data_IF_898854418644
#
_entry.id   IF_898854418644
#
_cell.length_a   1.000
_cell.length_b   1.000
_cell.length_c   1.000
_cell.angle_alpha   90.00
_cell.angle_beta   90.00
_cell.angle_gamma   90.00
#
_symmetry.space_group_name_H-M   'P 1'
#
loop_
_entity.id
_entity.type
_entity.pdbx_description
1 polymer ?
#
# COMPACT_ATOMS: atom_id res chain seq x y z
N UNK A 1 -15.48 47.90 -2.01
CA UNK A 1 -14.88 48.27 -0.08
C UNK A 1 -14.99 46.90 0.04
N UNK A 2 -13.85 46.55 0.21
CA UNK A 2 -13.36 45.53 1.90
C UNK A 2 -12.52 44.23 0.62
N UNK A 3 -11.13 44.67 1.68
CA UNK A 3 -10.06 43.54 1.00
C UNK A 3 -9.97 42.81 1.62
N UNK A 4 -9.93 41.40 1.12
CA UNK A 4 -9.45 40.82 1.89
C UNK A 4 -7.80 39.64 1.96
N UNK A 5 -7.19 40.25 2.92
CA UNK A 5 -5.94 40.18 3.32
C UNK A 5 -5.89 38.52 2.99
N UNK A 6 -4.02 38.60 1.71
CA UNK A 6 -3.51 37.35 2.11
C UNK A 6 -3.10 36.50 3.55
N UNK A 7 -3.20 35.23 3.70
CA UNK A 7 -2.88 34.84 5.36
C UNK A 7 -1.59 33.97 5.01
N UNK A 8 -0.58 34.61 5.50
CA UNK A 8 0.95 34.57 5.77
C UNK A 8 1.26 33.09 5.43
N UNK A 9 2.24 32.78 4.66
CA UNK A 9 2.62 31.68 4.78
C UNK A 9 4.08 31.41 6.03
N UNK A 10 3.51 30.85 6.79
CA UNK A 10 4.25 30.79 8.25
C UNK A 10 5.72 29.89 7.40
N UNK A 11 7.07 30.44 7.54
CA UNK A 11 8.26 29.81 7.51
C UNK A 11 8.38 29.41 8.26
N UNK A 12 8.08 27.47 8.71
CA UNK A 12 8.49 27.15 9.83
C UNK A 12 10.29 27.05 10.42
N UNK A 13 10.92 27.87 10.64
CA UNK A 13 11.71 27.76 11.08
C UNK A 13 12.70 26.40 11.86
N UNK A 14 13.66 25.89 11.22
CA UNK A 14 14.18 24.94 12.01
C UNK A 14 14.81 25.16 13.64
N UNK A 15 13.94 24.29 14.34
CA UNK A 15 14.43 24.33 16.06
C UNK A 15 15.93 23.35 16.33
N UNK A 16 17.09 24.00 16.50
CA UNK A 16 18.25 24.01 16.21
C UNK A 16 18.41 22.79 17.25
N UNK A 17 18.89 21.66 16.29
CA UNK A 17 19.24 20.24 16.55
C UNK A 17 18.53 19.51 15.47
N UNK A 18 17.71 19.78 15.04
CA UNK A 18 16.99 18.34 14.41
C UNK A 18 17.51 18.61 12.71
N UNK A 19 18.05 16.89 13.23
CA UNK A 19 18.39 16.26 11.61
C UNK A 19 18.08 17.10 10.23
N UNK A 20 19.07 17.30 9.45
CA UNK A 20 18.69 17.26 8.12
C UNK A 20 18.04 15.63 7.69
N UNK A 21 16.94 15.45 7.24
CA UNK A 21 16.29 14.47 6.64
C UNK A 21 15.91 14.48 5.01
N UNK A 22 16.26 13.66 4.76
CA UNK A 22 16.36 13.84 3.11
C UNK A 22 14.92 13.37 2.49
N UNK A 23 14.62 13.47 0.87
CA UNK A 23 13.92 13.36 -0.20
C UNK A 23 14.71 11.85 -0.76
N UNK A 24 13.98 10.97 -1.33
CA UNK A 24 14.24 9.79 -2.23
C UNK A 24 13.66 10.33 -3.57
N UNK A 25 14.81 10.07 -4.49
CA UNK A 25 14.30 9.81 -5.73
C UNK A 25 14.71 8.97 -6.36
N UNK A 26 13.92 8.35 -7.21
CA UNK A 26 13.95 7.22 -8.19
C UNK A 26 14.08 7.50 -9.53
N UNK A 27 14.78 7.74 -10.06
CA UNK A 27 14.28 8.57 -11.63
C UNK A 27 14.96 8.02 -12.81
N UNK A 28 13.85 6.79 -13.30
CA UNK A 28 14.03 5.74 -14.47
C UNK A 28 14.60 4.62 -13.73
N UNK A 29 14.98 3.96 -12.50
CA UNK A 29 15.86 3.33 -12.18
C UNK A 29 15.20 1.92 -12.31
N UNK A 30 16.05 1.06 -13.16
CA UNK A 30 15.64 0.09 -13.22
C UNK A 30 16.58 -1.22 -12.90
N UNK A 31 16.50 -2.04 -12.57
CA UNK A 31 17.34 -3.68 -12.33
C UNK A 31 16.51 -5.19 -13.10
N UNK A 32 17.78 -5.76 -13.47
CA UNK A 32 17.26 -6.32 -14.30
C UNK A 32 18.44 -7.99 -13.77
N UNK A 33 17.61 -8.46 -13.52
CA UNK A 33 18.80 -9.91 -13.01
C UNK A 33 19.58 -10.92 -13.67
N UNK A 34 20.95 -11.31 -13.98
CA UNK A 34 21.31 -12.33 -14.77
C UNK A 34 20.80 -13.39 -15.07
N UNK A 35 20.35 -13.43 -16.55
CA UNK A 35 19.31 -14.38 -16.72
C UNK A 35 17.90 -14.26 -17.08
N UNK A 36 17.45 -13.11 -16.42
CA UNK A 36 16.21 -12.72 -17.29
C UNK A 36 15.98 -11.56 -17.94
N UNK A 37 15.20 -12.00 -19.14
CA UNK A 37 14.77 -10.64 -20.37
C UNK A 37 14.14 -9.56 -19.90
N UNK A 38 13.68 -9.11 -18.43
CA UNK A 38 12.66 -8.62 -17.85
C UNK A 38 13.03 -7.97 -17.34
N UNK A 39 12.82 -6.73 -16.61
CA UNK A 39 13.41 -6.22 -15.52
C UNK A 39 12.15 -6.48 -14.29
N UNK A 40 12.84 -6.78 -13.20
CA UNK A 40 12.31 -7.10 -11.97
C UNK A 40 12.02 -5.79 -11.31
N UNK A 41 12.85 -4.22 -11.87
CA UNK A 41 12.19 -3.14 -11.33
C UNK A 41 12.43 -2.49 -12.76
N UNK A 42 11.32 -2.03 -13.66
CA UNK A 42 11.68 -1.41 -14.91
C UNK A 42 11.55 0.30 -14.85
N UNK A 43 12.18 1.19 -15.10
CA UNK A 43 12.20 2.50 -15.29
C UNK A 43 11.19 3.24 -13.91
N UNK A 44 11.55 2.82 -13.09
CA UNK A 44 10.74 3.35 -11.71
C UNK A 44 11.05 4.66 -11.41
N UNK A 45 9.51 5.50 -11.67
CA UNK A 45 9.88 7.06 -11.63
C UNK A 45 9.16 7.20 -10.22
N UNK A 46 9.88 7.57 -9.36
CA UNK A 46 9.27 7.63 -7.98
C UNK A 46 9.72 8.89 -6.91
N UNK A 47 8.91 9.94 -6.41
CA UNK A 47 9.62 10.98 -5.66
C UNK A 47 8.93 10.95 -4.43
N UNK A 48 9.88 10.72 -2.84
CA UNK A 48 9.62 10.85 -1.92
C UNK A 48 10.27 12.04 -0.96
N UNK A 49 8.99 12.83 -0.41
CA UNK A 49 9.06 14.09 -0.08
C UNK A 49 10.11 13.75 1.26
N UNK A 50 10.41 14.88 1.51
CA UNK A 50 11.31 14.80 3.78
C UNK A 50 10.27 14.62 4.06
N UNK A 51 10.92 13.71 5.06
CA UNK A 51 9.99 13.27 6.21
C UNK A 51 8.62 12.42 5.69
N UNK A 52 8.69 12.09 4.81
CA UNK A 52 7.15 11.27 4.18
C UNK A 52 7.53 9.70 4.43
N UNK A 53 6.34 9.26 5.00
CA UNK A 53 6.07 7.68 5.00
C UNK A 53 5.39 6.97 3.68
N UNK A 54 6.23 6.70 2.75
CA UNK A 54 5.97 5.88 1.85
C UNK A 54 5.79 4.36 1.61
N UNK A 55 4.48 3.62 1.37
CA UNK A 55 4.55 2.64 1.87
C UNK A 55 4.31 1.97 -0.14
N UNK A 56 5.22 0.73 -0.40
CA UNK A 56 5.05 -0.02 -1.24
C UNK A 56 4.55 -1.34 -1.33
N UNK A 57 3.27 -1.34 -2.06
CA UNK A 57 2.93 -2.49 -2.11
C UNK A 57 2.59 -3.04 -3.15
N UNK A 58 2.23 -4.54 -3.56
CA UNK A 58 1.39 -5.50 -5.13
C UNK A 58 1.93 -6.88 -4.50
N UNK A 59 1.70 -7.36 -5.62
CA UNK A 59 1.89 -8.76 -5.30
C UNK A 59 3.20 -9.40 -4.93
N UNK A 60 3.28 -11.12 -4.60
CA UNK A 60 5.09 -10.85 -4.80
C UNK A 60 5.67 -11.23 -5.77
N UNK A 61 6.64 -11.03 -6.03
CA UNK A 61 7.73 -10.89 -6.99
C UNK A 61 7.41 -9.49 -7.68
N UNK A 62 6.77 -8.44 -7.39
CA UNK A 62 6.43 -7.73 -8.43
C UNK A 62 8.01 -6.22 -8.17
N UNK A 63 8.68 -6.45 -7.47
CA UNK A 63 9.69 -5.63 -7.36
C UNK A 63 10.33 -4.96 -6.35
N UNK A 64 9.09 -5.13 -4.98
CA UNK A 64 9.07 -4.19 -4.15
C UNK A 64 10.41 -4.52 -3.25
N UNK A 65 10.52 -5.11 -2.85
CA UNK A 65 11.65 -5.33 -1.83
C UNK A 65 13.44 -5.29 -3.10
N UNK A 66 13.13 -5.50 -4.43
CA UNK A 66 14.60 -5.37 -5.04
C UNK A 66 14.53 -3.45 -5.02
N UNK A 67 13.00 -3.06 -5.23
CA UNK A 67 13.33 -1.64 -5.14
C UNK A 67 14.20 -1.00 -3.97
N UNK A 68 13.43 -1.49 -2.50
CA UNK A 68 13.89 -1.31 -1.50
C UNK A 68 15.83 -1.41 -1.28
N UNK A 69 16.16 -2.21 -1.57
CA UNK A 69 17.43 -3.02 -1.88
C UNK A 69 18.27 -2.09 -2.64
N UNK A 70 17.57 -1.70 -3.80
CA UNK A 70 18.60 -0.95 -4.41
C UNK A 70 18.75 0.39 -4.21
N UNK A 71 17.56 1.22 -3.28
CA UNK A 71 17.91 2.06 -2.25
C UNK A 71 19.03 2.27 -1.25
N UNK A 72 18.71 1.08 -0.63
CA UNK A 72 20.02 0.88 0.12
C UNK A 72 21.55 0.68 -0.26
N UNK A 73 21.81 0.15 -1.80
CA UNK A 73 22.67 0.04 -2.22
C UNK A 73 22.97 -2.06 -1.81
N UNK A 74 22.12 -2.59 -1.71
CA UNK A 74 21.90 -4.08 -1.62
C UNK A 74 21.84 -4.57 -3.20
N UNK A 75 21.29 -4.07 -4.12
CA UNK A 75 21.17 -4.71 -5.40
C UNK A 75 21.79 -3.06 -6.20
N UNK A 76 22.57 -3.97 -7.64
CA UNK A 76 22.60 -2.86 -8.85
C UNK A 76 21.50 -2.05 -9.21
N UNK A 77 22.02 -1.11 -9.92
CA UNK A 77 21.13 -0.04 -11.02
C UNK A 77 21.65 -0.22 -12.02
N UNK A 78 20.92 -0.85 -12.78
CA UNK A 78 21.20 -1.24 -14.54
C UNK A 78 20.91 -0.24 -15.51
N UNK A 79 19.78 0.77 -15.28
CA UNK A 79 19.84 1.92 -15.58
C UNK A 79 18.66 2.75 -14.59
N UNK A 80 19.15 4.63 -15.38
CA UNK A 80 18.79 5.45 -14.10
C UNK A 80 19.75 5.68 -13.34
N UNK A 81 18.71 5.95 -12.14
CA UNK A 81 19.68 6.67 -10.27
C UNK A 81 18.74 7.11 -9.87
N UNK A 82 19.27 6.95 -8.42
CA UNK A 82 19.06 6.87 -7.10
C UNK A 82 19.47 8.12 -6.28
N UNK A 83 18.89 9.28 -5.91
CA UNK A 83 19.35 10.29 -4.84
C UNK A 83 18.40 10.57 -3.69
N UNK A 84 19.29 10.64 -2.65
CA UNK A 84 19.07 10.95 -1.65
C UNK A 84 19.30 12.29 -0.94
N UNK A 85 18.57 13.15 -1.23
CA UNK A 85 18.39 14.38 -1.42
C UNK A 85 19.16 14.95 -2.49
N UNK A 86 20.19 15.75 -2.53
CA UNK A 86 20.55 16.36 -3.80
C UNK A 86 21.53 15.17 -3.78
N UNK A 87 21.47 14.47 -3.39
CA UNK A 87 23.13 13.31 -3.46
C UNK A 87 22.57 11.98 -4.32
N UNK A 88 23.59 12.01 -5.73
CA UNK A 88 23.53 11.16 -6.24
C UNK A 88 24.36 9.40 -5.65
N UNK A 89 23.20 8.49 -5.14
CA UNK A 89 23.85 7.13 -4.34
C UNK A 89 23.78 6.06 -5.23
N UNK A 90 23.95 6.28 -6.79
CA UNK A 90 23.55 5.26 -7.88
C UNK A 90 24.66 3.69 -7.44
N UNK A 91 25.76 4.51 -7.12
CA UNK A 91 26.74 3.47 -7.00
C UNK A 91 27.79 3.83 -5.91
N UNK A 92 27.32 4.25 -4.87
CA UNK A 92 27.21 4.71 -3.58
C UNK A 92 27.20 3.00 -2.54
N UNK A 93 28.15 2.49 -1.79
CA UNK A 93 28.09 1.55 -0.54
C UNK A 93 27.12 2.12 0.16
N UNK A 94 26.52 0.91 0.58
CA UNK A 94 25.38 0.88 1.43
C UNK A 94 26.16 1.85 3.15
N UNK A 95 26.88 1.67 3.40
CA UNK A 95 27.61 1.91 4.72
C UNK A 95 27.81 3.61 4.03
N UNK A 96 27.75 3.94 3.15
CA UNK A 96 27.76 5.56 2.81
C UNK A 96 26.63 6.35 2.35
N UNK A 97 25.51 5.33 2.15
CA UNK A 97 24.05 6.29 1.99
C UNK A 97 23.03 7.09 2.94
N UNK A 98 23.97 6.77 4.43
CA UNK A 98 23.03 7.82 5.37
C UNK A 98 22.00 7.00 5.41
N UNK A 99 21.51 5.51 5.36
CA UNK A 99 20.65 4.94 5.58
C UNK A 99 20.32 3.85 6.62
N UNK A 100 19.12 3.54 7.54
CA UNK A 100 19.11 2.38 8.14
C UNK A 100 17.82 1.35 7.58
N UNK A 101 18.24 0.49 7.77
CA UNK A 101 17.53 -1.20 7.33
C UNK A 101 16.87 -1.95 8.92
N UNK A 102 15.53 -2.31 8.59
CA UNK A 102 15.36 -3.29 9.18
C UNK A 102 14.55 -4.39 7.99
N UNK A 103 14.99 -5.55 8.46
CA UNK A 103 14.73 -6.66 7.70
C UNK A 103 13.87 -7.66 8.25
N UNK A 104 12.68 -8.18 7.49
CA UNK A 104 11.96 -9.13 7.97
C UNK A 104 12.00 -9.88 8.69
N UNK A 105 13.89 -10.75 8.70
CA UNK A 105 13.69 -11.51 10.31
C UNK A 105 14.40 -10.69 11.09
N UNK A 106 14.12 -9.90 11.07
CA UNK A 106 15.29 -8.77 11.90
C UNK A 106 16.19 -8.48 12.35
N UNK A 107 17.18 -9.24 11.87
CA UNK A 107 18.81 -9.59 11.72
C UNK A 107 19.59 -9.69 12.99
N UNK A 108 18.77 -10.12 14.31
CA UNK A 108 19.65 -9.66 15.73
C UNK A 108 20.91 -10.48 15.64
N UNK A 109 21.62 -10.09 16.49
CA UNK A 109 23.10 -11.06 16.86
C UNK A 109 22.63 -11.53 18.27
N UNK A 110 22.14 -13.00 17.97
CA UNK A 110 21.45 -13.95 19.13
C UNK A 110 22.21 -13.77 20.41
N UNK A 111 23.90 -13.83 20.43
CA UNK A 111 24.88 -13.90 21.74
C UNK A 111 24.86 -12.78 22.31
N UNK A 112 24.15 -11.40 21.69
CA UNK A 112 24.40 -10.56 22.53
C UNK A 112 22.98 -9.55 22.93
N UNK A 113 23.05 -8.64 23.89
CA UNK A 113 22.41 -8.14 25.11
C UNK A 113 21.73 -7.35 23.64
N UNK A 114 20.37 -6.49 24.19
CA UNK A 114 19.15 -5.44 23.65
C UNK A 114 20.53 -4.33 23.51
N UNK A 115 21.25 -4.10 24.31
CA UNK A 115 22.01 -2.95 24.60
C UNK A 115 23.04 -2.68 23.56
N UNK A 116 23.82 -4.13 23.80
CA UNK A 116 24.97 -4.26 22.20
C UNK A 116 24.11 -4.23 21.02
N UNK A 117 23.01 -5.19 20.55
CA UNK A 117 22.51 -4.73 19.43
C UNK A 117 22.74 -3.73 19.08
N UNK A 118 21.86 -2.92 19.82
CA UNK A 118 21.60 -1.53 19.27
C UNK A 118 22.51 -0.85 19.08
N UNK A 119 24.05 -1.03 20.17
CA UNK A 119 25.22 0.10 20.11
C UNK A 119 25.91 -0.79 19.25
N UNK A 120 26.01 -1.67 18.82
CA UNK A 120 26.69 -2.57 17.40
C UNK A 120 27.21 -1.45 16.40
N UNK A 121 26.32 -0.87 15.61
CA UNK A 121 27.00 0.03 14.80
C UNK A 121 27.34 1.27 14.77
N UNK A 122 27.34 1.77 16.08
CA UNK A 122 28.35 2.85 16.75
C UNK A 122 29.47 2.70 17.10
N UNK A 123 29.37 1.24 17.67
CA UNK A 123 31.02 0.42 18.19
C UNK A 123 31.66 0.58 17.03
N UNK A 124 31.36 -0.16 15.95
CA UNK A 124 31.96 -0.33 15.08
C UNK A 124 32.42 0.96 14.18
N UNK A 125 31.75 2.12 14.52
CA UNK A 125 32.12 3.18 13.35
C UNK A 125 33.53 4.42 14.29
N UNK A 126 33.55 3.33 15.50
CA UNK A 126 34.54 4.12 16.62
C UNK A 126 34.15 5.18 17.87
N UNK A 127 32.67 5.08 18.31
CA UNK A 127 32.05 6.18 18.86
C UNK A 127 31.91 6.06 20.21
N UNK A 128 32.50 7.11 20.96
CA UNK A 128 32.85 6.49 22.40
C UNK A 128 32.14 5.89 23.19
N UNK A 129 31.98 5.09 24.40
CA UNK A 129 31.17 4.40 25.24
C UNK A 129 30.35 4.84 25.76
N UNK A 130 30.58 6.04 26.47
CA UNK A 130 29.53 7.01 26.71
C UNK A 130 28.25 7.25 25.73
N UNK A 131 28.59 7.81 24.27
CA UNK A 131 27.88 8.29 23.59
C UNK A 131 27.05 7.31 23.11
N UNK A 132 27.65 5.82 23.34
CA UNK A 132 26.77 4.45 22.88
C UNK A 132 25.30 4.55 23.92
N UNK A 133 26.03 4.75 24.95
CA UNK A 133 25.17 4.00 26.53
C UNK A 133 24.32 5.35 26.10
N UNK A 134 24.39 6.50 26.32
CA UNK A 134 23.71 7.63 26.05
C UNK A 134 22.38 7.74 24.83
N UNK A 135 23.20 7.28 23.77
CA UNK A 135 22.00 7.13 22.55
C UNK A 135 21.26 5.70 22.57
N UNK A 136 22.01 4.64 23.18
CA UNK A 136 21.38 3.39 23.41
C UNK A 136 19.85 3.51 24.50
N UNK A 137 19.95 4.13 25.60
CA UNK A 137 19.47 4.44 26.58
C UNK A 137 18.10 5.63 26.14
N UNK A 138 18.24 6.48 25.40
CA UNK A 138 17.30 7.45 24.85
C UNK A 138 17.10 6.52 23.37
N UNK A 139 16.81 6.11 22.89
CA UNK A 139 16.20 4.80 21.98
C UNK A 139 15.21 3.91 22.13
N UNK A 140 16.12 3.51 23.53
CA UNK A 140 15.44 2.50 24.82
C UNK A 140 14.45 3.21 25.32
N UNK A 141 14.23 4.39 25.40
CA UNK A 141 12.85 4.95 25.98
C UNK A 141 11.88 5.43 25.30
N UNK A 142 12.32 5.70 24.25
CA UNK A 142 11.22 6.19 22.98
C UNK A 142 10.57 4.48 22.51
N UNK A 143 11.22 3.47 22.73
CA UNK A 143 10.93 2.16 22.18
C UNK A 143 10.30 1.23 23.43
N UNK A 144 10.27 1.58 24.18
CA UNK A 144 9.99 1.21 25.81
C UNK A 144 10.99 -0.16 26.32
N UNK A 145 11.93 -0.14 25.72
CA UNK A 145 12.79 -0.80 25.96
C UNK A 145 13.77 -0.76 27.15
N UNK A 146 13.60 0.22 27.68
CA UNK A 146 14.60 0.04 29.12
C UNK A 146 14.91 -0.97 30.29
N UNK A 147 13.87 -1.82 30.19
CA UNK A 147 13.83 -2.98 31.31
C UNK A 147 14.22 -4.07 30.16
N UNK A 148 14.46 -3.82 29.58
CA UNK A 148 15.03 -5.14 28.39
C UNK A 148 16.23 -5.49 28.17
N UNK A 149 17.25 -3.91 28.18
CA UNK A 149 18.77 -3.57 28.05
C UNK A 149 19.92 -4.94 27.92
N UNK A 150 19.41 -5.44 28.99
CA UNK A 150 20.46 -6.57 29.43
C UNK A 150 19.97 -7.83 28.48
N UNK A 151 18.83 -8.34 28.88
CA UNK A 151 18.54 -9.43 27.96
C UNK A 151 18.39 -9.73 26.83
N UNK A 152 18.91 -11.18 25.88
CA UNK A 152 19.20 -11.47 24.67
C UNK A 152 18.31 -11.68 24.05
N UNK A 153 18.34 -11.87 22.79
CA UNK A 153 17.09 -12.03 21.95
C UNK A 153 16.28 -13.04 21.96
N UNK A 154 16.46 -13.99 22.34
CA UNK A 154 15.71 -15.52 23.09
C UNK A 154 14.44 -15.44 23.96
N UNK A 155 14.57 -14.14 25.07
CA UNK A 155 14.30 -13.88 25.76
C UNK A 155 13.13 -12.86 25.67
N UNK A 156 13.14 -12.48 24.40
CA UNK A 156 12.09 -11.51 24.01
C UNK A 156 10.86 -11.73 23.05
N UNK A 157 9.89 -11.06 23.49
CA UNK A 157 8.48 -11.76 22.13
C UNK A 157 9.29 -10.64 21.15
N UNK A 158 7.87 -11.57 19.78
CA UNK A 158 8.05 -11.02 18.81
C UNK A 158 8.25 -9.28 18.25
N UNK A 159 7.80 -8.76 19.36
CA UNK A 159 7.29 -7.35 19.00
C UNK A 159 8.48 -7.03 19.54
N UNK A 160 8.76 -6.81 20.95
CA UNK A 160 9.91 -6.73 21.18
C UNK A 160 11.57 -6.92 20.55
N UNK A 161 11.68 -7.89 19.84
CA UNK A 161 12.66 -8.26 18.91
C UNK A 161 12.72 -7.42 17.61
N UNK A 162 11.21 -7.22 17.40
CA UNK A 162 11.20 -5.79 16.33
C UNK A 162 11.46 -4.68 17.14
N UNK A 163 11.43 -4.03 17.72
CA UNK A 163 11.44 -2.89 18.28
C UNK A 163 13.11 -2.74 18.80
N UNK A 164 13.89 -3.57 18.35
CA UNK A 164 15.15 -3.82 19.11
C UNK A 164 15.83 -3.66 17.79
N UNK A 165 15.46 -4.56 16.86
CA UNK A 165 15.79 -4.15 15.06
C UNK A 165 15.58 -2.15 15.09
N UNK A 166 14.39 -2.21 15.19
CA UNK A 166 14.02 0.03 14.96
C UNK A 166 15.22 0.51 15.80
N UNK A 167 15.19 0.16 16.91
CA UNK A 167 16.37 0.82 18.19
C UNK A 167 17.94 0.57 17.23
N UNK A 168 18.38 -0.42 17.08
CA UNK A 168 19.58 -0.55 15.91
C UNK A 168 19.75 0.65 14.90
N UNK A 169 18.59 1.07 14.41
CA UNK A 169 18.32 1.79 13.40
C UNK A 169 18.64 3.01 13.69
N UNK A 170 17.36 3.49 14.59
CA UNK A 170 17.15 4.60 14.66
C UNK A 170 18.61 5.55 15.93
N UNK A 171 19.88 4.22 16.07
CA UNK A 171 20.45 4.90 17.10
C UNK A 171 21.77 5.44 16.35
N UNK A 172 21.71 5.08 14.88
CA UNK A 172 22.61 5.87 13.98
C UNK A 172 21.89 7.10 13.59
N UNK A 173 20.47 7.53 13.87
CA UNK A 173 19.89 9.06 13.17
C UNK A 173 20.46 9.04 11.77
N UNK A 174 19.94 7.89 11.26
CA UNK A 174 20.07 7.68 9.54
C UNK A 174 18.97 8.92 8.90
N UNK A 175 19.34 9.66 7.61
CA UNK A 175 18.41 10.67 6.87
C UNK A 175 17.26 9.37 6.31
N UNK A 176 17.18 8.15 6.12
CA UNK A 176 16.11 7.27 5.42
C UNK A 176 16.00 6.19 6.00
N UNK A 177 14.34 5.62 6.86
CA UNK A 177 14.43 3.92 7.29
C UNK A 177 13.87 3.82 6.03
N UNK A 178 14.43 2.86 6.20
CA UNK A 178 13.87 1.22 4.81
C UNK A 178 13.63 0.12 5.62
N UNK A 179 12.29 -0.15 5.49
CA UNK A 179 11.24 -1.65 5.97
C UNK A 179 10.94 -2.27 5.39
N UNK A 180 11.64 -3.88 5.26
CA UNK A 180 11.60 -4.58 4.07
C UNK A 180 10.15 -5.52 5.30
N UNK A 181 9.33 -5.61 5.36
CA UNK A 181 8.37 -6.41 5.65
C UNK A 181 8.33 -6.85 7.20
N UNK A 182 8.20 -5.48 7.79
CA UNK A 182 8.86 -5.78 9.49
C UNK A 182 7.70 -6.70 10.15
N UNK A 183 6.86 -6.23 9.23
CA UNK A 183 5.12 -6.90 10.49
C UNK A 183 4.90 -8.29 10.19
N UNK A 184 5.70 -9.02 8.97
CA UNK A 184 5.22 -10.52 8.56
C UNK A 184 5.24 -11.28 9.62
N UNK A 185 6.26 -11.48 10.34
CA UNK A 185 6.86 -12.52 11.65
C UNK A 185 5.93 -12.06 12.71
N UNK A 186 5.06 -11.51 12.80
CA UNK A 186 4.55 -11.24 14.25
C UNK A 186 2.59 -11.46 14.15
N UNK A 187 2.24 -11.96 14.91
CA UNK A 187 0.54 -12.70 15.03
C UNK A 187 -0.68 -11.21 15.04
N UNK A 188 -2.03 -11.58 14.40
CA UNK A 188 -2.73 -10.82 14.08
C UNK A 188 -2.65 -9.59 15.06
N UNK A 189 -2.47 -10.03 16.67
CA UNK A 189 -2.90 -8.76 17.68
C UNK A 189 -1.44 -8.06 17.71
N UNK A 190 -0.71 -8.68 17.73
CA UNK A 190 0.78 -8.19 17.94
C UNK A 190 1.47 -6.79 16.68
N UNK A 191 0.48 -7.91 15.83
CA UNK A 191 0.81 -6.77 14.39
C UNK A 191 0.29 -5.49 13.96
N UNK A 192 -1.08 -5.60 15.12
CA UNK A 192 -2.14 -4.05 15.15
C UNK A 192 -1.03 -3.23 16.08
N UNK A 193 -1.07 -3.63 17.02
CA UNK A 193 -0.34 -2.87 18.11
C UNK A 193 1.06 -2.04 17.55
N UNK A 194 2.06 -3.12 16.91
CA UNK A 194 3.60 -2.84 16.47
C UNK A 194 2.97 -1.38 15.37
N UNK A 195 2.16 -1.88 14.12
CA UNK A 195 1.89 -0.81 13.25
C UNK A 195 1.33 0.56 13.67
N UNK A 196 0.64 0.59 14.70
CA UNK A 196 0.38 2.38 15.33
C UNK A 196 1.72 2.45 16.33
N UNK A 197 2.40 1.19 16.61
CA UNK A 197 3.62 2.13 17.07
C UNK A 197 4.89 2.80 16.47
N UNK A 198 4.81 1.71 14.83
CA UNK A 198 5.78 2.24 14.41
C UNK A 198 5.40 3.48 13.24
N UNK A 199 3.98 3.56 13.15
CA UNK A 199 3.54 5.00 12.59
C UNK A 199 3.38 6.00 13.72
N UNK A 200 3.26 6.47 14.36
CA UNK A 200 3.66 7.27 15.75
C UNK A 200 5.13 7.78 16.09
N UNK A 201 6.58 6.34 16.01
CA UNK A 201 7.51 6.69 16.25
C UNK A 201 7.93 7.51 14.92
N UNK A 202 7.42 7.33 13.51
CA UNK A 202 8.14 7.71 12.48
C UNK A 202 7.37 9.13 12.16
N UNK A 203 6.26 9.69 12.56
CA UNK A 203 6.12 11.02 13.00
C UNK A 203 6.99 11.58 14.43
N UNK A 204 6.67 11.02 14.97
CA UNK A 204 7.45 11.33 16.20
C UNK A 204 9.21 11.98 15.59
N UNK A 205 9.66 11.58 15.10
CA UNK A 205 11.30 11.30 14.35
C UNK A 205 11.29 12.45 13.27
N UNK A 206 10.38 12.22 12.48
CA UNK A 206 9.82 13.15 11.79
C UNK A 206 10.90 12.32 10.07
N UNK A 207 11.38 11.38 10.39
CA UNK A 207 12.44 10.40 9.28
C UNK A 207 11.84 10.14 7.89
N UNK A 208 12.06 10.29 7.20
CA UNK A 208 11.75 10.11 5.58
C UNK A 208 11.78 8.29 5.54
N UNK A 209 10.40 7.52 5.44
CA UNK A 209 10.68 6.52 5.58
C UNK A 209 10.17 5.69 4.64
N UNK A 210 10.62 4.47 3.87
CA UNK A 210 10.32 3.38 2.89
C UNK A 210 9.29 2.36 3.53
N UNK A 211 8.73 1.70 3.28
CA UNK A 211 8.18 0.82 4.09
C UNK A 211 7.31 -0.22 2.93
N UNK A 212 8.21 -1.36 2.73
CA UNK A 212 7.80 -2.45 1.92
C UNK A 212 6.61 -3.41 2.84
N UNK A 213 5.64 -4.05 2.27
CA UNK A 213 4.49 -4.74 3.03
C UNK A 213 4.05 -5.42 1.91
N UNK A 214 3.21 -6.80 1.76
CA UNK A 214 2.37 -7.55 1.42
C UNK A 214 0.35 -7.02 1.87
N UNK A 215 0.32 -6.86 2.68
CA UNK A 215 -0.74 -6.18 3.79
C UNK A 215 -1.12 -4.41 3.50
N UNK A 216 -2.42 -4.84 2.64
CA UNK A 216 -2.87 -3.54 2.32
C UNK A 216 -3.69 -2.43 3.38
N UNK A 217 -3.87 -3.39 4.69
CA UNK A 217 -4.47 -3.25 5.57
C UNK A 217 -3.29 -1.83 6.44
N UNK A 218 -1.98 -2.77 6.28
CA UNK A 218 -1.03 -1.86 6.81
C UNK A 218 -0.72 -0.35 5.67
N UNK A 219 -0.66 -0.48 4.65
CA UNK A 219 -0.36 0.15 3.40
C UNK A 219 -1.34 1.63 3.52
N UNK A 220 -3.37 1.27 3.63
CA UNK A 220 -3.89 2.43 3.84
C UNK A 220 -4.05 3.08 5.35
N UNK A 221 -3.13 2.43 6.39
CA UNK A 221 -3.64 2.60 7.94
C UNK A 221 -2.50 3.66 8.01
N UNK A 222 -0.92 3.15 7.66
CA UNK A 222 0.47 3.94 7.75
C UNK A 222 0.89 4.85 6.89
N UNK A 223 0.72 4.55 5.74
CA UNK A 223 1.10 5.36 4.67
C UNK A 223 1.02 7.06 4.59
N UNK A 224 1.41 8.08 4.24
CA UNK A 224 1.18 9.37 3.86
C UNK A 224 0.60 9.30 2.55
N UNK A 225 1.61 8.29 1.84
CA UNK A 225 1.32 7.84 0.31
C UNK A 225 1.67 6.60 0.12
N UNK A 226 1.04 5.54 -1.18
CA UNK A 226 1.28 4.14 -1.27
C UNK A 226 1.53 4.38 -2.86
N UNK A 227 2.44 3.58 -3.03
CA UNK A 227 3.15 3.32 -4.51
C UNK A 227 2.64 1.98 -4.86
N UNK A 228 1.91 1.56 -5.70
CA UNK A 228 1.52 0.30 -5.95
C UNK A 228 2.83 -0.08 -7.06
N UNK A 229 3.13 -1.62 -6.95
CA UNK A 229 4.18 -1.98 -8.35
C UNK A 229 2.90 -3.06 -8.57
N UNK A 230 3.06 -3.60 -10.22
CA UNK A 230 3.05 -4.38 -10.67
C UNK A 230 3.81 -4.90 -11.61
N UNK A 231 4.35 -6.35 -11.77
CA UNK A 231 5.64 -6.89 -13.09
C UNK A 231 6.30 -5.78 -12.92
N UNK A 232 6.97 -5.00 -11.69
CA UNK A 232 8.06 -4.37 -11.92
C UNK A 232 8.24 -2.80 -12.43
N UNK A 233 6.78 -2.76 -12.69
CA UNK A 233 6.30 -1.19 -13.29
C UNK A 233 5.35 -0.82 -11.80
N UNK A 234 5.59 0.57 -11.80
CA UNK A 234 4.75 1.34 -11.03
C UNK A 234 3.01 1.49 -11.53
N UNK A 235 2.44 1.85 -11.00
CA UNK A 235 0.97 1.52 -11.17
C UNK A 235 0.28 2.97 -11.11
N UNK A 236 0.23 3.27 -9.94
CA UNK A 236 -0.35 4.47 -9.26
C UNK A 236 0.49 5.01 -7.83
N UNK A 237 0.67 6.20 -7.62
CA UNK A 237 1.06 6.46 -6.27
C UNK A 237 0.28 8.40 -6.20
N UNK A 238 0.12 7.83 -5.05
CA UNK A 238 -1.20 8.94 -4.10
C UNK A 238 -1.13 8.52 -2.22
N UNK A 239 -2.12 9.27 -2.29
CA UNK A 239 -2.89 9.27 -0.76
C UNK A 239 -3.80 7.56 -0.33
N UNK A 240 -4.19 7.07 0.35
CA UNK A 240 -4.66 5.90 0.82
C UNK A 240 -6.20 6.23 0.25
N UNK A 241 -6.27 7.86 0.52
CA UNK A 241 -7.97 7.84 0.52
C UNK A 241 -7.89 7.42 -1.43
N UNK A 242 -6.64 8.38 -2.02
CA UNK A 242 -7.04 8.26 -3.57
C UNK A 242 -6.64 6.93 -4.05
N UNK A 243 -6.03 6.47 -3.39
CA UNK A 243 -6.17 4.71 -3.78
C UNK A 243 -7.64 3.80 -3.92
N UNK A 244 -8.04 4.38 -2.47
CA UNK A 244 -9.34 4.03 -2.31
C UNK A 244 -10.51 4.19 -3.92
N UNK A 245 -10.39 5.85 -3.37
CA UNK A 245 -11.65 6.47 -4.30
C UNK A 245 -11.44 6.61 -5.56
N UNK A 246 -10.05 6.39 -6.30
CA UNK A 246 -9.46 6.94 -7.70
C UNK A 246 -8.58 6.30 -8.39
N UNK A 247 -8.71 4.58 -8.11
CA UNK A 247 -7.76 3.82 -8.67
C UNK A 247 -7.23 4.41 -10.13
N UNK A 248 -6.64 4.00 -10.68
CA UNK A 248 -5.42 4.81 -11.81
C UNK A 248 -5.58 3.55 -13.07
N UNK A 249 -5.98 2.55 -12.52
CA UNK A 249 -6.62 1.03 -13.16
C UNK A 249 -7.30 0.32 -12.20
N UNK A 250 -7.85 -0.84 -13.24
CA UNK A 250 -8.67 -2.00 -12.99
C UNK A 250 -7.77 -2.53 -12.09
N UNK A 251 -6.21 -3.28 -12.37
CA UNK A 251 -5.49 -3.77 -11.31
C UNK A 251 -5.27 -3.07 -10.16
N UNK A 252 -5.29 -1.85 -9.99
CA UNK A 252 -5.37 -0.96 -8.68
C UNK A 252 -6.35 -1.14 -7.78
N UNK A 253 -8.09 -1.01 -8.58
CA UNK A 253 -8.98 -0.70 -7.86
C UNK A 253 -9.55 -2.25 -7.60
N UNK A 254 -8.71 -3.57 -8.38
CA UNK A 254 -9.36 -5.12 -7.54
C UNK A 254 -8.24 -5.36 -7.06
N UNK A 255 -6.36 -4.38 -6.54
CA UNK A 255 -6.05 -4.72 -5.22
C UNK A 255 -6.01 -4.10 -4.30
N UNK A 256 -6.40 -2.45 -4.75
CA UNK A 256 -6.65 -1.79 -2.83
C UNK A 256 -8.02 -2.01 -2.55
N UNK A 257 -8.30 -2.79 -1.40
CA UNK A 257 -9.53 -3.12 -0.69
C UNK A 257 -9.80 -4.34 -0.09
N UNK A 258 -10.33 -4.40 1.17
CA UNK A 258 -10.67 -5.60 1.43
C UNK A 258 -11.96 -5.66 2.32
N UNK A 259 -12.79 -6.45 1.54
CA UNK A 259 -12.70 -6.94 0.16
C UNK A 259 -12.69 -6.51 -0.90
N UNK A 260 -11.91 -7.03 -2.28
CA UNK A 260 -11.66 -6.25 -3.32
C UNK A 260 -13.06 -5.60 -4.48
N UNK A 261 -12.58 -4.59 -5.05
CA UNK A 261 -13.50 -4.01 -5.70
C UNK A 261 -14.48 -5.63 -6.61
N UNK A 262 -15.76 -5.16 -7.00
CA UNK A 262 -16.21 -6.33 -7.82
C UNK A 262 -16.27 -5.29 -9.37
N UNK A 263 -15.29 -5.74 -10.05
CA UNK A 263 -14.58 -5.60 -11.80
C UNK A 263 -15.56 -6.66 -12.39
N UNK A 264 -16.07 -6.34 -13.41
CA UNK A 264 -17.54 -6.17 -14.28
C UNK A 264 -17.25 -6.00 -16.02
N UNK A 265 -17.26 -6.77 -17.06
CA UNK A 265 -17.76 -6.57 -18.16
C UNK A 265 -19.05 -6.40 -18.91
N UNK A 266 -18.93 -5.16 -19.27
CA UNK A 266 -20.79 -4.13 -19.40
C UNK A 266 -20.47 -4.01 -21.22
N UNK A 267 -21.54 -4.36 -21.78
CA UNK A 267 -22.13 -4.31 -23.51
C UNK A 267 -22.16 -2.70 -23.16
N UNK A 268 -21.52 -2.27 -24.39
CA UNK A 268 -22.18 -0.48 -24.53
C UNK A 268 -23.39 -0.97 -25.32
N UNK A 269 -24.54 -0.43 -25.59
CA UNK A 269 -25.51 -0.02 -26.20
C UNK A 269 -25.94 1.71 -25.84
N UNK A 270 -25.61 2.08 -27.03
CA UNK A 270 -25.56 3.73 -27.25
C UNK A 270 -24.71 4.64 -26.39
N UNK A 271 -25.77 5.58 -25.07
CA UNK A 271 -25.09 5.58 -23.98
C UNK A 271 -25.62 4.67 -22.72
N UNK A 272 -25.93 3.76 -22.92
CA UNK A 272 -26.01 2.79 -21.55
C UNK A 272 -24.80 1.70 -21.79
N UNK A 273 -24.30 1.42 -20.28
CA UNK A 273 -23.73 0.52 -20.86
C UNK A 273 -24.66 -0.73 -19.64
N UNK A 274 -24.79 -2.08 -19.98
CA UNK A 274 -25.33 -3.19 -19.74
C UNK A 274 -24.20 -4.50 -19.44
N UNK A 275 -25.28 -5.20 -18.47
CA UNK A 275 -24.43 -6.63 -17.65
C UNK A 275 -26.63 -7.10 -17.40
N UNK A 276 -26.91 -8.00 -18.06
CA UNK A 276 -28.06 -9.14 -17.69
C UNK A 276 -28.98 -7.82 -18.02
N UNK A 277 -29.85 -7.92 -16.26
CA UNK A 277 -30.35 -7.14 -16.09
C UNK A 277 -30.40 -5.30 -15.92
N UNK A 278 -29.31 -5.08 -15.28
CA UNK A 278 -28.63 -3.65 -14.91
C UNK A 278 -27.81 -2.69 -16.38
N UNK A 279 -28.57 -1.75 -15.60
CA UNK A 279 -28.26 -0.76 -16.65
C UNK A 279 -27.63 0.54 -15.89
N UNK A 280 -26.55 0.83 -16.69
CA UNK A 280 -25.80 1.91 -16.37
C UNK A 280 -25.35 3.48 -17.43
N UNK A 281 -26.31 4.46 -16.97
CA UNK A 281 -25.91 5.71 -18.02
C UNK A 281 -24.50 6.26 -17.64
N UNK A 282 -24.19 6.38 -19.11
CA UNK A 282 -22.51 6.77 -19.19
C UNK A 282 -22.58 7.77 -19.33
N UNK A 283 -21.54 8.87 -18.64
CA UNK A 283 -21.36 10.55 -18.80
C UNK A 283 -20.84 10.90 -20.39
N UNK A 284 -21.39 11.75 -20.55
CA UNK A 284 -21.12 12.02 -22.28
C UNK A 284 -19.45 12.02 -22.35
N UNK A 285 -18.60 12.79 -21.20
CA UNK A 285 -17.14 12.39 -21.53
C UNK A 285 -16.38 11.31 -21.72
N UNK A 286 -17.02 10.00 -20.81
CA UNK A 286 -16.43 8.58 -20.66
C UNK A 286 -17.30 8.64 -22.29
N UNK A 287 -18.20 8.27 -23.12
CA UNK A 287 -18.76 8.35 -24.08
C UNK A 287 -17.53 8.44 -25.70
N UNK A 288 -17.56 9.39 -25.17
CA UNK A 288 -16.05 9.81 -26.17
C UNK A 288 -14.65 9.55 -26.00
N UNK A 289 -14.48 8.98 -24.91
CA UNK A 289 -12.81 8.18 -24.62
C UNK A 289 -13.66 6.87 -25.33
N UNK A 290 -14.61 6.73 -24.80
CA UNK A 290 -15.05 4.68 -25.38
C UNK A 290 -15.09 4.90 -26.92
N UNK A 291 -15.54 6.18 -27.51
CA UNK A 291 -15.82 6.27 -29.28
C UNK A 291 -14.08 6.29 -29.57
N UNK A 292 -13.77 7.04 -29.09
CA UNK A 292 -11.94 6.90 -29.94
C UNK A 292 -11.21 5.89 -29.58
N UNK A 293 -11.92 4.94 -28.75
CA UNK A 293 -11.08 3.54 -28.45
C UNK A 293 -11.89 2.53 -30.03
N UNK A 294 -12.71 2.64 -30.16
CA UNK A 294 -14.16 2.18 -31.04
C UNK A 294 -14.37 1.09 -30.42
N UNK A 295 -14.72 1.14 -29.19
CA UNK A 295 -14.97 0.17 -27.63
C UNK A 295 -16.66 -0.28 -28.01
N UNK A 296 -16.69 -1.68 -28.03
CA UNK A 296 -17.50 -2.41 -27.54
C UNK A 296 -18.04 -2.58 -26.20
N UNK A 297 -17.20 -2.91 -25.76
CA UNK A 297 -17.45 -3.13 -24.05
C UNK A 297 -16.18 -1.87 -23.26
N UNK A 298 -17.28 -1.86 -22.04
CA UNK A 298 -16.31 -1.65 -20.99
C UNK A 298 -16.24 -2.10 -19.76
N UNK A 299 -15.11 -1.92 -19.06
CA UNK A 299 -15.06 -2.24 -17.29
C UNK A 299 -15.96 -1.53 -16.29
N UNK A 300 -16.83 -2.28 -15.54
CA UNK A 300 -17.57 -1.32 -14.54
C UNK A 300 -16.96 -1.69 -13.43
N UNK A 301 -16.23 -0.94 -12.20
CA UNK A 301 -16.12 -1.64 -10.92
C UNK A 301 -17.06 -0.73 -9.90
N UNK A 302 -17.02 -1.54 -9.15
CA UNK A 302 -17.60 -0.97 -7.58
C UNK A 302 -17.84 -2.13 -6.35
N UNK A 303 -17.64 -1.04 -5.13
CA UNK A 303 -16.87 -1.71 -3.75
C UNK A 303 -18.79 -2.05 -3.71
N UNK A 304 -18.03 -3.44 -2.75
CA UNK A 304 -18.80 -4.65 -1.98
C UNK A 304 -20.11 -3.48 -1.17
N UNK A 305 -19.27 -2.50 -0.78
CA UNK A 305 -20.72 -1.30 0.15
C UNK A 305 -21.38 -0.54 -0.80
N UNK A 306 -20.92 -0.72 -2.20
CA UNK A 306 -21.56 0.52 -3.47
C UNK A 306 -22.69 0.22 -3.30
N UNK A 307 -23.26 -1.40 -2.69
CA UNK A 307 -24.19 -2.26 -3.52
C UNK A 307 -25.29 -1.90 -2.55
N UNK A 308 -26.67 -1.66 -2.89
CA UNK A 308 -27.68 -1.77 -1.74
C UNK A 308 -28.58 -2.71 -2.44
N UNK A 309 -29.03 -3.75 -1.38
CA UNK A 309 -29.88 -4.80 -2.06
C UNK A 309 -31.51 -4.46 -1.83
N UNK A 310 -32.09 -4.55 -2.77
CA UNK A 310 -33.12 -4.10 -3.53
C UNK A 310 -34.24 -5.63 -3.85
N UNK A 311 -35.68 -5.15 -4.16
CA UNK A 311 -36.62 -6.22 -3.88
C UNK A 311 -36.48 -6.82 -5.62
N UNK A 312 -37.43 -7.87 -6.09
CA UNK A 312 -37.12 -8.56 -7.20
C UNK A 312 -38.24 -7.51 -8.34
N UNK A 313 -37.60 -7.15 -9.49
CA UNK A 313 -38.37 -6.51 -10.69
C UNK A 313 -38.04 -4.76 -10.26
N UNK A 314 -37.17 -4.85 -9.34
CA UNK A 314 -36.59 -3.15 -9.24
C UNK A 314 -35.68 -2.85 -10.15
N UNK A 315 -35.93 -1.38 -11.38
CA UNK A 315 -35.05 -1.13 -12.11
C UNK A 315 -33.54 -1.27 -11.62
N UNK A 316 -32.97 -1.38 -12.79
CA UNK A 316 -31.71 -1.82 -12.69
C UNK A 316 -31.07 -2.38 -11.57
N UNK A 317 -31.81 -3.79 -11.00
CA UNK A 317 -31.13 -4.81 -9.75
C UNK A 317 -30.38 -6.11 -11.01
N UNK A 318 -29.59 -6.38 -10.71
CA UNK A 318 -28.72 -7.50 -10.91
C UNK A 318 -29.14 -8.77 -9.64
N UNK A 319 -29.51 -9.86 -10.00
CA UNK A 319 -29.89 -11.65 -9.17
C UNK A 319 -28.85 -11.82 -9.31
N UNK A 320 -28.35 -12.50 -8.19
CA UNK A 320 -27.09 -13.07 -7.06
C UNK A 320 -27.32 -13.86 -6.53
N UNK A 321 -26.82 -15.15 -6.76
CA UNK A 321 -27.38 -16.06 -6.07
C UNK A 321 -26.56 -16.70 -5.52
N UNK A 322 -26.56 -16.66 -3.85
CA UNK A 322 -25.99 -16.59 -2.76
C UNK A 322 -24.69 -18.12 -2.80
N UNK A 323 -23.09 -17.97 -2.54
CA UNK A 323 -22.86 -19.52 -2.76
C UNK A 323 -22.01 -19.33 -1.22
N UNK A 324 -21.93 -18.12 -0.27
CA UNK A 324 -21.30 -17.91 0.68
C UNK A 324 -21.16 -16.92 1.81
N UNK A 325 -21.91 -17.15 2.98
CA UNK A 325 -21.72 -15.98 4.08
C UNK A 325 -20.34 -16.32 4.85
N UNK A 326 -20.07 -14.62 4.83
CA UNK A 326 -19.24 -14.47 5.59
C UNK A 326 -19.54 -13.32 6.85
N UNK A 327 -19.80 -13.46 8.45
CA UNK A 327 -20.18 -13.15 9.38
C UNK A 327 -19.14 -12.59 10.59
N UNK A 328 -18.60 -11.28 9.68
CA UNK A 328 -17.54 -10.60 11.08
C UNK A 328 -17.51 -10.19 12.15
N UNK A 329 -19.00 -10.28 12.47
CA UNK A 329 -19.94 -9.89 13.82
C UNK A 329 -20.43 -8.10 13.37
N UNK A 330 -19.26 -6.71 12.99
CA UNK A 330 -19.56 -5.86 12.88
C UNK A 330 -20.28 -5.56 11.05
N UNK A 331 -19.57 -6.38 10.56
CA UNK A 331 -20.23 -5.95 9.30
C UNK A 331 -20.36 -7.74 8.42
N UNK A 332 -21.30 -8.09 7.37
CA UNK A 332 -21.30 -9.30 7.08
C UNK A 332 -21.49 -9.07 4.99
N UNK A 333 -20.61 -10.23 5.01
CA UNK A 333 -20.53 -9.88 3.49
C UNK A 333 -20.54 -11.29 2.32
N UNK A 334 -21.80 -11.41 1.66
CA UNK A 334 -22.36 -12.39 0.62
C UNK A 334 -21.36 -12.61 -0.90
N UNK A 335 -20.89 -13.82 -1.07
CA UNK A 335 -20.81 -14.06 -2.12
C UNK A 335 -21.55 -14.81 -2.72
N UNK A 336 -21.97 -14.47 -3.94
CA UNK A 336 -22.48 -15.00 -4.89
C UNK A 336 -21.79 -14.46 -6.51
N UNK A 337 -23.18 -15.44 -6.80
CA UNK A 337 -23.03 -15.78 -8.68
C UNK A 337 -23.87 -14.92 -9.75
N UNK A 338 -23.58 -14.58 -10.34
CA UNK A 338 -24.56 -13.55 -11.50
C UNK A 338 -25.67 -14.53 -12.08
N UNK A 339 -26.84 -14.36 -12.14
CA UNK A 339 -28.50 -14.97 -12.26
C UNK A 339 -28.49 -14.93 -13.59
N UNK A 340 -28.74 -16.02 -14.88
CA UNK A 340 -28.97 -15.85 -15.96
C UNK A 340 -28.20 -14.83 -17.07
N UNK A 341 -26.92 -14.98 -16.37
CA UNK A 341 -26.32 -14.44 -17.38
C UNK A 341 -24.90 -15.05 -18.21
N UNK A 342 -24.43 -15.21 -19.10
CA UNK A 342 -23.54 -15.96 -19.88
C UNK A 342 -22.23 -16.00 -19.13
N UNK A 343 -22.00 -16.78 -18.67
CA UNK A 343 -20.66 -16.81 -17.95
C UNK A 343 -19.11 -16.79 -19.06
N UNK A 344 -19.63 -17.07 -20.12
CA UNK A 344 -18.70 -17.38 -21.26
C UNK A 344 -18.36 -15.53 -21.37
N UNK A 345 -19.22 -15.00 -21.53
CA UNK A 345 -19.53 -13.79 -22.25
C UNK A 345 -19.36 -12.51 -20.73
N UNK A 346 -19.63 -12.94 -20.01
CA UNK A 346 -19.69 -11.58 -18.54
C UNK A 346 -18.58 -12.11 -17.47
N UNK A 347 -17.73 -11.86 -17.07
CA UNK A 347 -16.73 -11.98 -16.26
C UNK A 347 -17.58 -10.56 -15.15
N UNK A 348 -18.36 -10.98 -13.54
CA UNK A 348 -18.27 -10.25 -12.78
C UNK A 348 -17.53 -11.03 -11.68
N UNK A 349 -16.57 -10.22 -10.71
CA UNK A 349 -16.25 -10.87 -9.71
C UNK A 349 -14.93 -9.99 -9.59
N UNK A 350 -14.83 -10.49 -7.83
CA UNK A 350 -13.90 -9.51 -7.08
C UNK A 350 -12.23 -10.30 -7.55
N UNK A 351 -11.22 -9.63 -8.06
CA UNK A 351 -9.91 -10.47 -8.38
C UNK A 351 -9.67 -10.41 -9.92
N UNK A 352 -8.84 -11.35 -9.87
CA UNK A 352 -8.71 -11.28 -11.60
C UNK A 352 -8.93 -12.46 -11.84
N UNK A 353 -9.89 -13.44 -11.12
CA UNK A 353 -9.84 -14.65 -11.29
C UNK A 353 -11.67 -15.39 -11.21
N UNK A 354 -11.95 -14.32 -9.98
CA UNK A 354 -13.36 -14.33 -9.47
C UNK A 354 -14.28 -14.07 -9.99
N UNK A 355 -15.08 -15.19 -9.94
CA UNK A 355 -16.60 -15.10 -10.91
C UNK A 355 -17.47 -14.74 -9.76
N UNK A 356 -17.15 -14.69 -8.79
CA UNK A 356 -18.03 -14.28 -7.09
C UNK A 356 -18.39 -13.00 -7.02
N UNK A 357 -19.32 -12.37 -7.07
CA UNK A 357 -19.57 -10.66 -6.64
C UNK A 357 -19.90 -11.09 -5.17
N UNK A 358 -18.91 -10.19 -4.54
CA UNK A 358 -18.79 -9.71 -3.09
C UNK A 358 -20.41 -8.45 -2.88
N UNK A 359 -20.76 -8.86 -1.62
CA UNK A 359 -21.99 -7.47 -1.84
C UNK A 359 -21.60 -7.43 0.01
N UNK A 360 -21.69 -6.24 0.50
CA UNK A 360 -21.98 -5.70 2.32
C UNK A 360 -23.15 -5.84 2.51
N UNK A 361 -23.48 -6.38 3.04
CA UNK A 361 -24.86 -6.66 3.78
C UNK A 361 -25.00 -6.05 5.42
N UNK A 362 -26.16 -5.85 5.82
CA UNK A 362 -26.26 -5.40 7.50
C UNK A 362 -25.64 -7.24 8.32
N UNK A 363 -25.22 -6.96 9.32
CA UNK A 363 -24.65 -7.84 10.17
C UNK A 363 -26.35 -8.12 10.68
N UNK A 364 -26.53 -10.05 10.55
CA UNK A 364 -27.27 -10.76 11.19
C UNK A 364 -28.36 -10.68 10.39
N UNK A 365 -28.39 -10.24 9.58
CA UNK A 365 -29.58 -10.07 8.12
C UNK A 365 -29.39 -10.59 7.14
N UNK A 366 -27.87 -11.48 6.90
CA UNK A 366 -27.62 -12.14 5.60
C UNK A 366 -28.53 -13.93 4.83
N UNK A 367 -28.37 -13.29 4.01
CA UNK A 367 -29.48 -14.03 3.21
C UNK A 367 -29.04 -16.05 3.30
N UNK A 368 -29.76 -16.52 3.11
CA UNK A 368 -29.23 -18.07 3.22
C UNK A 368 -28.44 -18.74 2.08
N UNK A 369 -27.70 -19.31 2.50
CA UNK A 369 -26.60 -20.28 0.96
C UNK A 369 -27.84 -20.41 0.04
N UNK A 370 -27.33 -20.65 -0.70
CA UNK A 370 -28.35 -20.96 -2.42
C UNK A 370 -29.68 -19.66 -2.82
N UNK A 371 -29.92 -18.79 -1.59
CA UNK A 371 -30.81 -17.95 -1.94
C UNK A 371 -30.56 -16.89 -2.88
N UNK A 372 -31.52 -16.33 -3.96
CA UNK A 372 -31.40 -14.89 -4.36
C UNK A 372 -31.71 -13.73 -4.97
N UNK A 373 -30.81 -13.30 -4.22
CA UNK A 373 -30.64 -11.28 -3.37
C UNK A 373 -30.74 -10.88 -5.06
N UNK A 374 -31.19 -9.30 -5.10
CA UNK A 374 -31.80 -8.58 -5.72
C UNK A 374 -30.78 -7.27 -5.13
N UNK A 375 -29.53 -6.75 -6.20
CA UNK A 375 -28.52 -5.77 -6.10
C UNK A 375 -28.73 -4.65 -6.76
N UNK A 376 -28.44 -3.80 -6.06
CA UNK A 376 -28.09 -2.30 -7.50
C UNK A 376 -26.91 -0.98 -6.92
N UNK A 377 -26.58 -0.84 -7.72
CA UNK A 377 -25.05 -0.44 -7.83
C UNK A 377 -26.11 1.19 -7.43
N UNK A 378 -25.34 1.89 -6.18
CA UNK A 378 -25.28 2.91 -5.93
C UNK A 378 -25.07 3.99 -6.93
N UNK A 379 -25.69 5.10 -7.53
CA UNK A 379 -25.29 5.80 -8.71
C UNK A 379 -24.28 6.73 -8.40
N UNK A 380 -23.19 6.63 -8.81
CA UNK A 380 -22.08 8.09 -8.71
C UNK A 380 -20.74 7.01 -7.92
N UNK A 381 -21.21 5.46 -8.01
CA UNK A 381 -19.95 4.98 -7.11
C UNK A 381 -19.79 3.76 -7.94
N UNK A 382 -19.76 3.88 -9.33
CA UNK A 382 -19.47 3.09 -10.11
C UNK A 382 -18.06 3.93 -10.92
N UNK A 383 -17.00 2.85 -11.37
CA UNK A 383 -15.75 3.63 -11.38
C UNK A 383 -15.38 2.53 -12.77
N UNK A 384 -15.14 3.28 -14.10
CA UNK A 384 -15.21 3.41 -15.12
C UNK A 384 -13.62 2.78 -15.90
N UNK A 385 -13.11 2.04 -15.85
CA UNK A 385 -12.62 1.89 -17.05
C UNK A 385 -12.34 1.36 -18.94
N UNK A 386 -11.61 1.08 -19.16
CA UNK A 386 -11.38 0.62 -20.92
C UNK A 386 -11.45 -0.58 -20.96
N UNK A 387 -11.71 -1.41 -21.10
CA UNK A 387 -11.78 -3.03 -20.93
C UNK A 387 -10.55 -3.38 -21.98
N UNK A 388 -10.24 -2.31 -22.51
CA UNK A 388 -8.68 -2.30 -23.79
C UNK A 388 -7.37 -2.09 -23.32
N UNK A 389 -7.43 -1.10 -21.98
CA UNK A 389 -6.34 -0.65 -21.77
C UNK A 389 -6.20 -0.65 -20.27
N UNK A 390 -7.41 -1.31 -19.85
CA UNK A 390 -7.29 -1.25 -17.77
C UNK A 390 -7.79 0.49 -17.31
N UNK A 391 -7.06 0.95 -17.73
CA UNK A 391 -7.08 2.36 -17.58
C UNK A 391 -8.33 2.86 -17.11
N UNK A 392 -8.69 4.13 -16.17
CA UNK A 392 -9.42 4.64 -15.66
C UNK A 392 -9.78 5.62 -17.12
N UNK A 393 -11.84 6.02 -16.85
CA UNK A 393 -11.65 6.77 -17.56
C UNK A 393 -12.27 7.62 -17.12
N UNK A 394 -11.91 8.83 -17.93
CA UNK A 394 -12.84 9.91 -17.42
C UNK A 394 -14.73 10.32 -16.95
N UNK A 395 -15.25 10.51 -16.26
CA UNK A 395 -16.56 10.11 -15.85
C UNK A 395 -17.27 11.83 -14.94
#
# INVERSE_FOLDING_TARGET
>A
MDTFHNGSSGTYLPVKGMQVMASVTFDHATRIYPGNDRPSVDALNLEIADGEFLVLVGPSGCGKSTSLRMLAGLEDVNAGRILIGDRDVTDVQPKDRDIAMVFQNYALYPHMSVHDNMGFALKIAGTPKEEIDRRVKEAAKILGLSEYLERKPKALSGGQRQRVAMGRAIVRKPKVFLMDEPLSNLDAKLRVQTRTQIASLQRELGVTTVYVTHDQTEALTMGDRIAVLKDGLLQQVGSPREMYDKPANEFVAGFIGSPAMNLGTFDLDGDVAKLGSAKIRLPRVTLKALAAEDAKTLTIGFRPEALDVVKEGDADSIPVRISFVEELGSDAYVYGELVGADKSAHKLGSGEDSSQMIVRVPPRTAPANGEVIYVRIRPGQEHLFSSATGKRLPA
#
